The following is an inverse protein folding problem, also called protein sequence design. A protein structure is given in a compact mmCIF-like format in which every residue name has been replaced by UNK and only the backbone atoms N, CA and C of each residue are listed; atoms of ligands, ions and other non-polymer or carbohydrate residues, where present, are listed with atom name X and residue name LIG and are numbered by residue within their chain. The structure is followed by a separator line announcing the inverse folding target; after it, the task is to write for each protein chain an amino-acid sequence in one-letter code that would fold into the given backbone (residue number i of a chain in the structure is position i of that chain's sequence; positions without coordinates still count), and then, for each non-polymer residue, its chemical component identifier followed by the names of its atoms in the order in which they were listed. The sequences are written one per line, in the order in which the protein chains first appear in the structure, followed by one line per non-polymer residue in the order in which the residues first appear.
data_IF_918619029966
#
_entry.id   IF_918619029966
#
_cell.length_a   1.000
_cell.length_b   1.000
_cell.length_c   1.000
_cell.angle_alpha   90.00
_cell.angle_beta   90.00
_cell.angle_gamma   90.00
#
_symmetry.space_group_name_H-M   'P 1'
#
loop_
_entity.id
_entity.type
_entity.pdbx_description
1 polymer ?
#
# COMPACT_ATOMS: atom_id res chain seq x y z
N UNK A 1 -18.40 -16.31 -4.43
CA UNK A 1 -18.79 -15.88 -5.77
C UNK A 1 -17.90 -15.28 -6.74
N UNK A 2 -18.17 -15.72 -7.56
CA UNK A 2 -17.88 -15.95 -9.42
C UNK A 2 -17.94 -14.29 -9.46
N UNK A 3 -17.60 -13.51 -8.69
CA UNK A 3 -17.20 -12.01 -9.48
C UNK A 3 -15.88 -12.09 -9.81
N UNK A 4 -15.70 -11.38 -11.24
CA UNK A 4 -14.69 -10.56 -11.70
C UNK A 4 -13.66 -11.54 -12.50
N UNK A 5 -13.76 -12.21 -13.42
CA UNK A 5 -12.33 -12.38 -14.39
C UNK A 5 -12.21 -11.42 -15.20
N UNK A 6 -11.38 -10.07 -14.79
CA UNK A 6 -10.81 -8.88 -15.94
C UNK A 6 -9.76 -8.57 -15.41
N UNK A 7 -9.40 -7.89 -15.62
CA UNK A 7 -7.86 -7.08 -15.37
C UNK A 7 -8.39 -6.06 -14.18
N UNK A 8 -9.48 -5.54 -13.58
CA UNK A 8 -10.16 -5.65 -12.40
C UNK A 8 -9.74 -6.36 -11.29
N UNK A 9 -9.73 -7.75 -11.37
CA UNK A 9 -9.25 -8.48 -10.45
C UNK A 9 -7.77 -8.28 -9.88
N UNK A 10 -6.95 -8.16 -10.25
CA UNK A 10 -5.99 -8.01 -9.66
C UNK A 10 -5.69 -6.92 -8.72
N UNK A 11 -6.66 -5.63 -8.94
CA UNK A 11 -6.63 -4.80 -7.86
C UNK A 11 -7.80 -5.38 -6.91
N UNK A 12 -8.48 -6.17 -6.96
CA UNK A 12 -9.70 -7.10 -5.81
C UNK A 12 -8.76 -7.76 -4.57
N UNK A 13 -7.69 -8.05 -4.67
CA UNK A 13 -7.08 -9.01 -4.20
C UNK A 13 -5.90 -8.47 -2.92
N UNK A 14 -6.50 -7.15 -2.34
CA UNK A 14 -6.11 -6.29 -1.26
C UNK A 14 -5.41 -7.27 -0.03
N UNK A 15 -4.01 -7.37 0.41
CA UNK A 15 -3.60 -7.58 1.62
C UNK A 15 -3.37 -6.49 2.56
N UNK A 16 -4.12 -6.57 3.45
CA UNK A 16 -4.32 -5.48 4.82
C UNK A 16 -3.37 -5.91 5.66
N UNK A 17 -2.11 -5.65 5.78
CA UNK A 17 -0.72 -5.88 6.59
C UNK A 17 -1.46 -5.33 8.02
N UNK A 18 -1.92 -4.87 8.18
CA UNK A 18 -3.00 -4.71 9.99
C UNK A 18 -3.36 -5.82 10.64
N UNK A 19 -3.37 -6.95 9.67
CA UNK A 19 -3.77 -8.30 10.34
C UNK A 19 -2.57 -8.79 10.48
N UNK A 20 -2.36 -9.70 11.94
CA UNK A 20 -0.88 -10.48 12.22
C UNK A 20 -0.79 -11.63 11.19
N UNK A 21 -2.31 -12.53 10.55
CA UNK A 21 -1.89 -13.70 9.68
C UNK A 21 -1.51 -13.78 8.54
N UNK A 22 -1.50 -12.01 7.88
CA UNK A 22 -0.84 -11.89 6.17
C UNK A 22 -0.18 -12.57 6.09
N UNK A 23 1.13 -12.92 6.44
CA UNK A 23 2.80 -13.30 5.66
C UNK A 23 2.13 -14.54 5.69
N UNK A 24 1.09 -15.60 6.58
CA UNK A 24 1.13 -16.95 6.26
C UNK A 24 0.30 -17.09 5.26
N UNK A 25 -1.08 -16.05 4.51
CA UNK A 25 -1.73 -15.93 3.73
C UNK A 25 -0.88 -16.00 2.57
N UNK A 26 -0.08 -15.13 2.18
CA UNK A 26 0.94 -15.25 1.33
C UNK A 26 1.23 -16.11 1.14
N UNK A 27 2.01 -17.05 2.30
CA UNK A 27 2.66 -18.46 1.81
C UNK A 27 1.81 -19.39 1.29
N UNK A 28 0.16 -19.67 1.97
CA UNK A 28 -0.34 -20.42 1.27
C UNK A 28 -0.82 -19.65 -0.09
N UNK A 29 -0.67 -18.63 -0.12
CA UNK A 29 -1.09 -17.90 -2.13
C UNK A 29 0.09 -18.54 -2.96
N UNK A 30 1.17 -18.67 -2.13
CA UNK A 30 2.48 -19.13 -3.18
C UNK A 30 2.50 -20.69 -3.04
N UNK A 31 2.65 -21.25 -2.26
CA UNK A 31 1.87 -22.73 -2.63
C UNK A 31 0.98 -22.83 -4.08
N UNK A 32 -0.12 -22.33 -3.62
CA UNK A 32 -1.01 -22.50 -4.32
C UNK A 32 -1.44 -21.66 -5.68
N UNK A 33 -0.24 -20.85 -6.13
CA UNK A 33 -0.05 -21.07 -7.43
C UNK A 33 1.03 -21.38 -8.13
N UNK A 34 1.88 -22.29 -7.25
CA UNK A 34 2.65 -22.93 -7.75
C UNK A 34 1.61 -24.43 -8.12
N UNK A 35 1.24 -25.05 -7.20
CA UNK A 35 0.50 -26.08 -7.48
C UNK A 35 -0.53 -26.09 -8.97
N UNK A 36 -1.20 -24.81 -8.90
CA UNK A 36 -2.17 -24.95 -10.17
C UNK A 36 -1.59 -23.72 -10.83
N UNK A 37 -0.57 -23.65 -11.17
CA UNK A 37 0.26 -22.92 -12.28
C UNK A 37 -0.47 -21.54 -12.05
N UNK A 38 -0.57 -20.66 -11.05
CA UNK A 38 -0.92 -19.34 -11.66
C UNK A 38 -0.41 -17.96 -11.32
N UNK A 39 -0.46 -16.91 -11.65
CA UNK A 39 0.28 -15.84 -10.89
C UNK A 39 -0.36 -14.96 -10.31
N UNK A 40 -0.16 -14.19 -9.10
CA UNK A 40 -0.54 -13.79 -7.90
C UNK A 40 -0.45 -12.26 -8.23
N UNK A 41 -1.16 -11.44 -8.42
CA UNK A 41 -1.58 -10.27 -8.09
C UNK A 41 -1.79 -9.41 -6.36
N UNK A 42 -0.94 -8.79 -5.74
CA UNK A 42 -1.29 -8.13 -4.75
C UNK A 42 -1.11 -6.87 -4.39
N UNK A 43 -2.48 -5.88 -3.96
CA UNK A 43 -2.53 -4.52 -3.61
C UNK A 43 -2.15 -4.90 -2.46
N UNK A 44 -0.65 -4.37 -1.92
CA UNK A 44 -0.33 -4.64 -0.71
C UNK A 44 -0.49 -2.78 0.08
N UNK A 45 -1.27 -2.71 1.13
CA UNK A 45 -1.85 -1.89 2.16
C UNK A 45 -2.06 -2.17 3.37
N UNK A 46 -1.69 -1.13 4.31
CA UNK A 46 -1.62 -1.42 5.91
C UNK A 46 -3.32 -1.56 5.99
N UNK A 47 -3.98 -1.00 5.69
CA UNK A 47 -5.31 -1.24 6.35
C UNK A 47 -6.07 0.17 6.67
N UNK A 48 -7.80 0.27 6.84
CA UNK A 48 -8.25 0.93 7.21
C UNK A 48 -9.74 0.85 7.92
N UNK A 49 -10.04 -0.68 8.43
CA UNK A 49 -10.89 -0.80 9.53
C UNK A 49 -10.51 -1.29 10.61
N UNK A 50 -9.44 -0.51 11.72
CA UNK A 50 -8.65 -1.43 12.74
C UNK A 50 -9.98 -1.57 13.87
N UNK A 51 -10.91 -0.18 13.83
CA UNK A 51 -11.57 -0.06 15.06
C UNK A 51 -12.74 -1.24 14.57
N UNK A 52 -13.04 -1.14 13.25
CA UNK A 52 -14.34 -1.93 13.05
C UNK A 52 -14.08 -3.81 13.62
N UNK A 53 -12.64 -4.16 12.92
CA UNK A 53 -12.78 -5.30 13.12
C UNK A 53 -12.35 -5.42 14.93
N UNK A 54 -11.71 -4.58 15.62
CA UNK A 54 -11.92 -5.42 17.01
C UNK A 54 -13.00 -4.88 17.64
N UNK A 55 -14.12 -4.05 17.28
CA UNK A 55 -15.45 -3.94 17.84
C UNK A 55 -16.40 -5.07 17.33
N UNK A 56 -15.70 -5.60 16.13
CA UNK A 56 -16.58 -6.98 15.64
C UNK A 56 -16.11 -8.31 16.22
N UNK A 57 -14.38 -8.47 16.54
CA UNK A 57 -13.82 -9.37 17.40
C UNK A 57 -14.74 -9.15 18.97
N UNK A 58 -14.25 -8.30 19.50
CA UNK A 58 -14.76 -8.15 20.77
C UNK A 58 -16.67 -8.56 20.87
N UNK A 59 -17.77 -7.76 19.69
CA UNK A 59 -18.88 -8.65 20.07
C UNK A 59 -19.02 -10.12 19.48
N UNK A 60 -17.70 -10.89 19.11
CA UNK A 60 -18.34 -12.24 19.06
C UNK A 60 -17.79 -12.89 19.63
N UNK A 61 -16.96 -11.82 20.53
CA UNK A 61 -15.82 -12.66 21.62
C UNK A 61 -14.88 -14.01 21.13
N UNK A 62 -13.99 -12.97 19.82
CA UNK A 62 -12.45 -14.23 19.46
C UNK A 62 -11.56 -12.99 19.40
N UNK A 63 -10.33 -13.56 19.19
CA UNK A 63 -8.82 -12.78 19.51
C UNK A 63 -9.08 -11.64 18.33
N UNK A 64 -8.87 -10.56 18.32
CA UNK A 64 -8.66 -9.75 17.24
C UNK A 64 -7.33 -10.13 16.44
N UNK A 65 -7.94 -9.96 15.13
CA UNK A 65 -6.82 -10.20 13.90
C UNK A 65 -5.97 -8.90 13.51
N UNK A 66 -5.79 -8.24 14.42
CA UNK A 66 -5.35 -6.58 14.09
C UNK A 66 -3.73 -7.14 14.93
N UNK A 67 -3.05 -6.28 14.59
CA UNK A 67 -1.47 -6.35 14.85
C UNK A 67 -1.70 -5.31 16.02
N UNK A 68 -0.72 -5.42 17.04
CA UNK A 68 -1.01 -5.00 18.39
C UNK A 68 -0.30 -3.45 18.52
N UNK A 69 0.21 -3.20 17.48
CA UNK A 69 0.50 -1.84 17.12
C UNK A 69 0.66 -1.66 15.69
N UNK A 70 1.04 0.27 16.01
CA UNK A 70 1.47 0.45 14.45
C UNK A 70 2.72 0.02 14.03
N UNK A 71 3.77 0.10 14.77
CA UNK A 71 4.96 -0.46 14.33
C UNK A 71 4.83 -2.21 14.05
N UNK A 72 3.83 -2.83 15.00
CA UNK A 72 4.30 -4.11 14.05
C UNK A 72 2.94 -4.14 13.15
N UNK A 73 2.30 -3.46 12.74
CA UNK A 73 1.61 -3.12 11.04
C UNK A 73 2.78 -3.07 10.44
N UNK A 74 4.14 -2.02 10.51
CA UNK A 74 4.69 -1.20 9.66
C UNK A 74 5.74 -2.76 9.35
N UNK A 75 6.33 -3.51 10.47
CA UNK A 75 7.18 -4.37 10.44
C UNK A 75 6.48 -5.52 9.20
N UNK A 76 5.30 -5.78 9.36
CA UNK A 76 4.37 -6.89 8.98
C UNK A 76 4.12 -6.13 7.54
N UNK A 77 4.00 -5.25 7.29
CA UNK A 77 4.07 -4.61 5.66
C UNK A 77 5.57 -4.24 4.78
N UNK A 78 5.91 -4.21 5.22
CA UNK A 78 7.59 -4.53 5.03
C UNK A 78 8.06 -5.75 4.65
N UNK A 79 7.75 -6.97 5.69
CA UNK A 79 8.05 -8.09 5.26
C UNK A 79 7.19 -8.59 4.34
N UNK A 80 5.98 -8.25 4.31
CA UNK A 80 4.98 -8.27 2.72
C UNK A 80 5.70 -8.10 1.76
N UNK A 81 5.91 -6.86 1.54
CA UNK A 81 6.43 -6.62 0.39
C UNK A 81 7.53 -7.47 0.05
N UNK A 82 8.69 -7.17 0.95
CA UNK A 82 10.34 -8.55 0.96
C UNK A 82 9.56 -9.72 0.14
N UNK A 83 8.81 -10.27 1.12
CA UNK A 83 8.05 -11.95 0.83
C UNK A 83 7.63 -11.85 -1.29
N UNK A 84 6.72 -10.52 -1.12
CA UNK A 84 6.33 -10.40 -2.64
C UNK A 84 7.47 -10.32 -3.47
N UNK A 85 8.66 -9.41 -3.26
CA UNK A 85 9.58 -8.95 -3.87
C UNK A 85 10.40 -10.42 -4.03
N UNK A 86 10.83 -11.14 -3.27
CA UNK A 86 11.74 -12.00 -3.25
C UNK A 86 11.11 -13.46 -3.94
N UNK A 87 10.16 -13.30 -4.65
CA UNK A 87 8.89 -14.13 -5.30
C UNK A 87 8.19 -13.68 -6.50
N UNK A 88 8.87 -12.64 -7.37
CA UNK A 88 8.66 -12.43 -8.25
C UNK A 88 8.24 -13.55 -9.45
N UNK A 89 8.25 -14.31 -9.35
CA UNK A 89 8.01 -15.34 -10.71
C UNK A 89 6.91 -15.61 -10.41
N UNK A 90 6.07 -15.45 -9.17
CA UNK A 90 4.56 -16.09 -8.83
C UNK A 90 3.62 -14.65 -8.66
N UNK A 91 4.55 -13.62 -7.85
CA UNK A 91 3.79 -12.22 -7.36
C UNK A 91 3.84 -11.26 -8.33
N UNK A 92 2.83 -10.22 -8.57
CA UNK A 92 2.95 -8.74 -8.35
C UNK A 92 2.64 -8.08 -7.45
N UNK A 93 3.94 -7.32 -7.23
CA UNK A 93 3.40 -6.40 -6.12
C UNK A 93 2.70 -4.67 -6.39
N UNK A 94 1.79 -4.30 -5.81
CA UNK A 94 1.38 -3.05 -5.99
C UNK A 94 0.88 -2.31 -4.79
N UNK A 95 2.00 -1.86 -4.53
CA UNK A 95 2.59 -0.89 -3.32
C UNK A 95 1.31 0.32 -2.86
N UNK A 96 0.01 0.04 -1.93
CA UNK A 96 -0.74 1.40 -2.02
C UNK A 96 -0.11 2.16 -0.59
N UNK A 97 0.80 2.53 -0.63
CA UNK A 97 1.21 3.28 0.63
C UNK A 97 1.95 5.06 0.61
N UNK A 98 1.74 5.38 1.18
CA UNK A 98 1.70 6.54 1.69
C UNK A 98 3.07 7.07 2.44
N UNK A 99 3.56 6.29 3.23
CA UNK A 99 4.39 5.68 3.96
C UNK A 99 6.43 5.67 3.68
N UNK A 100 6.47 7.07 2.76
CA UNK A 100 7.83 7.09 2.51
C UNK A 100 9.14 6.16 2.69
N UNK A 101 9.08 5.88 4.67
CA UNK A 101 10.03 4.74 4.83
C UNK A 101 10.02 3.37 3.78
N UNK A 102 8.52 2.81 4.10
CA UNK A 102 8.48 1.84 3.61
C UNK A 102 8.49 1.64 2.51
N UNK A 103 8.48 2.93 1.36
CA UNK A 103 8.78 2.74 -0.44
C UNK A 103 10.25 3.03 -0.18
N UNK A 104 10.80 3.65 0.34
CA UNK A 104 12.10 3.42 0.21
C UNK A 104 12.77 2.18 0.54
N UNK A 105 12.35 1.57 1.39
CA UNK A 105 12.81 0.05 1.64
C UNK A 105 12.52 -0.83 0.88
N UNK A 106 11.37 -0.91 -0.05
CA UNK A 106 11.39 -1.50 -0.97
C UNK A 106 11.77 -0.95 -2.18
N UNK A 107 12.39 0.60 -2.57
CA UNK A 107 13.63 1.16 -3.31
C UNK A 107 14.98 0.12 -3.28
N UNK A 108 15.30 0.05 -1.84
CA UNK A 108 16.29 -0.78 -1.68
C UNK A 108 16.71 -2.03 -2.03
N UNK A 109 15.38 -2.35 -1.85
CA UNK A 109 15.29 -4.29 -2.05
C UNK A 109 15.97 -4.28 -3.52
N UNK A 110 14.97 -3.38 -4.08
CA UNK A 110 14.92 -3.31 -6.02
C UNK A 110 16.57 -3.14 -6.31
N UNK A 111 17.00 -2.15 -5.51
CA UNK A 111 18.26 -1.83 -6.22
C UNK A 111 19.55 -2.98 -5.89
N UNK A 112 19.06 -3.44 -4.25
CA UNK A 112 20.26 -4.95 -4.48
C UNK A 112 19.67 -5.72 -4.96
N UNK A 113 18.84 -6.10 -5.44
CA UNK A 113 18.27 -7.55 -6.27
C UNK A 113 18.80 -7.05 -8.16
N UNK A 114 19.02 -5.70 -8.18
CA UNK A 114 19.30 -5.51 -9.37
C UNK A 114 17.91 -5.21 -10.83
N UNK A 115 17.00 -5.14 -9.64
CA UNK A 115 15.22 -5.16 -10.47
C UNK A 115 15.53 -4.21 -10.97
N UNK A 116 14.82 -4.25 -12.31
CA UNK A 116 14.26 -2.80 -13.76
C UNK A 116 13.42 -1.59 -12.45
N UNK A 117 13.90 -0.60 -12.57
CA UNK A 117 12.86 0.45 -12.43
C UNK A 117 11.69 0.30 -12.47
N UNK A 118 11.53 -0.25 -13.97
CA UNK A 118 10.14 0.04 -14.60
C UNK A 118 9.69 -1.33 -14.49
N UNK A 119 10.24 -2.54 -13.93
CA UNK A 119 9.48 -3.93 -13.83
C UNK A 119 8.13 -4.14 -13.52
N UNK A 120 7.44 -4.44 -14.60
CA UNK A 120 6.26 -4.47 -14.96
C UNK A 120 5.24 -5.43 -14.32
N UNK A 121 5.85 -5.99 -13.14
CA UNK A 121 5.04 -6.64 -11.90
C UNK A 121 5.49 -5.68 -11.00
N UNK A 122 5.94 -4.47 -10.86
CA UNK A 122 5.92 -3.74 -9.48
C UNK A 122 5.56 -2.11 -9.55
N UNK A 123 4.53 -2.21 -8.78
CA UNK A 123 3.87 -0.70 -8.83
C UNK A 123 3.68 0.20 -7.51
N UNK A 124 3.81 1.68 -7.82
CA UNK A 124 3.39 1.95 -6.64
C UNK A 124 2.20 3.20 -7.00
N UNK A 125 1.20 2.83 -5.65
CA UNK A 125 0.34 3.83 -5.98
C UNK A 125 -0.34 4.73 -4.42
N UNK A 126 -0.63 6.06 -4.95
CA UNK A 126 -1.07 6.88 -4.22
C UNK A 126 -2.08 7.47 -4.04
N UNK A 127 -2.84 7.76 -3.77
CA UNK A 127 -4.75 8.69 -4.05
C UNK A 127 -3.76 10.04 -4.70
N UNK A 128 -4.62 10.50 -5.36
CA UNK A 128 -4.99 11.45 -6.12
C UNK A 128 -4.99 12.55 -5.20
N UNK A 129 -3.91 13.70 -5.35
CA UNK A 129 -4.13 15.32 -4.34
C UNK A 129 -2.94 14.40 -2.62
N UNK A 130 -2.84 13.04 -2.53
CA UNK A 130 -1.77 13.15 -1.37
C UNK A 130 -0.21 12.17 -2.09
N UNK A 131 0.22 12.79 -0.91
CA UNK A 131 2.08 12.02 -0.88
C UNK A 131 2.61 12.74 -2.29
N UNK A 132 2.31 13.47 -2.90
CA UNK A 132 2.41 14.35 -4.72
C UNK A 132 3.94 13.90 -5.12
N UNK A 133 5.00 14.58 -3.61
CA UNK A 133 6.55 14.53 -4.05
C UNK A 133 6.99 13.06 -4.05
N UNK A 134 6.62 12.25 -3.52
CA UNK A 134 6.39 10.43 -3.66
C UNK A 134 6.34 10.20 -4.87
N UNK A 135 4.93 10.66 -5.67
CA UNK A 135 4.75 10.10 -7.01
C UNK A 135 5.37 10.52 -8.19
N UNK A 136 5.74 11.90 -7.92
CA UNK A 136 6.42 12.62 -9.08
C UNK A 136 7.79 12.04 -8.80
N UNK A 137 8.33 12.14 -7.75
CA UNK A 137 9.98 11.47 -7.80
C UNK A 137 9.86 10.34 -7.95
N UNK A 138 9.11 8.81 -8.03
CA UNK A 138 9.10 7.98 -8.38
C UNK A 138 9.11 7.63 -9.62
N UNK A 139 7.75 8.65 -10.56
CA UNK A 139 7.85 8.45 -11.81
C UNK A 139 9.22 9.25 -12.78
N UNK A 140 9.83 10.35 -12.31
CA UNK A 140 10.59 11.32 -12.74
C UNK A 140 12.14 10.32 -12.89
N UNK A 141 12.41 9.11 -11.51
CA UNK A 141 13.47 7.99 -11.75
C UNK A 141 13.13 7.12 -12.38
N UNK A 142 11.97 6.73 -12.94
CA UNK A 142 11.04 5.92 -14.20
C UNK A 142 11.17 4.46 -13.79
N UNK A 143 10.08 4.57 -12.37
CA UNK A 143 9.57 3.41 -11.53
C UNK A 143 7.74 3.85 -12.15
N UNK A 144 7.80 2.45 -11.89
CA UNK A 144 5.99 2.26 -12.37
C UNK A 144 5.11 2.72 -11.31
N UNK A 145 4.11 3.92 -11.50
CA UNK A 145 3.33 4.81 -10.48
C UNK A 145 2.00 5.27 -11.15
N UNK A 146 0.62 5.50 -10.34
CA UNK A 146 -0.11 5.26 -10.29
C UNK A 146 -0.87 6.47 -9.52
N UNK A 147 -1.92 7.46 -9.89
CA UNK A 147 -2.32 7.97 -8.82
C UNK A 147 -3.80 7.32 -9.17
N UNK A 148 -4.23 6.68 -7.94
CA UNK A 148 -5.55 6.89 -7.36
C UNK A 148 -6.84 7.57 -7.07
N UNK A 149 -7.48 7.98 -8.52
CA UNK A 149 -8.71 8.72 -8.75
C UNK A 149 -9.98 8.59 -8.06
N UNK A 150 -10.64 8.55 -6.99
CA UNK A 150 -11.59 8.02 -6.42
C UNK A 150 -12.91 8.56 -7.17
N UNK A 151 -13.72 7.90 -7.69
CA UNK A 151 -14.99 8.36 -8.86
C UNK A 151 -16.16 7.23 -8.73
N UNK A 152 -17.32 7.54 -8.35
CA UNK A 152 -18.26 7.29 -8.33
C UNK A 152 -19.47 8.57 -7.33
N UNK A 153 -20.97 8.08 -7.12
CA UNK A 153 -21.48 8.66 -5.84
C UNK A 153 -21.58 9.06 -5.09
N UNK A 154 -21.31 10.55 -5.17
CA UNK A 154 -21.12 11.31 -3.41
C UNK A 154 -21.44 10.35 -2.46
N UNK A 155 -22.23 9.88 -2.54
CA UNK A 155 -22.64 9.25 -0.98
C UNK A 155 -21.86 7.60 -0.97
N UNK A 156 -20.86 7.41 -1.94
CA UNK A 156 -19.82 6.35 -1.56
C UNK A 156 -18.46 7.00 -1.48
N UNK A 157 -18.48 8.40 -2.48
CA UNK A 157 -16.86 8.50 -2.66
C UNK A 157 -16.84 9.48 -1.31
N UNK A 158 -17.69 10.33 -0.74
CA UNK A 158 -17.44 11.52 0.69
C UNK A 158 -16.88 10.37 1.45
N UNK A 159 -17.68 8.82 2.48
CA UNK A 159 -17.25 8.15 3.37
C UNK A 159 -15.94 7.72 3.27
N UNK A 160 -15.28 7.47 1.87
CA UNK A 160 -14.16 6.68 1.47
C UNK A 160 -12.88 7.99 1.76
N UNK A 161 -13.21 9.08 1.21
CA UNK A 161 -12.09 10.46 1.11
C UNK A 161 -11.99 10.70 2.97
N UNK A 162 -13.32 11.15 3.97
CA UNK A 162 -12.87 11.11 5.22
C UNK A 162 -12.21 10.32 5.81
N UNK A 163 -12.22 8.54 5.45
CA UNK A 163 -11.66 7.71 6.15
C UNK A 163 -9.74 8.12 5.55
N UNK A 164 -10.00 7.77 4.40
CA UNK A 164 -8.29 8.25 4.44
C UNK A 164 -7.45 10.02 4.85
N UNK A 165 -8.43 10.93 5.35
CA UNK A 165 -8.09 11.76 5.73
C UNK A 165 -7.68 11.51 7.40
N UNK A 166 -8.80 10.98 7.95
CA UNK A 166 -8.63 10.87 9.43
C UNK A 166 -7.43 9.34 9.66
N UNK A 167 -6.98 8.75 8.67
CA UNK A 167 -6.07 7.71 8.86
C UNK A 167 -4.28 8.81 8.46
N UNK A 168 -4.33 9.93 7.43
CA UNK A 168 -3.72 11.23 7.24
C UNK A 168 -3.18 11.56 8.63
N UNK A 169 -4.12 12.13 9.22
CA UNK A 169 -4.49 12.58 10.39
C UNK A 169 -3.86 12.20 11.66
N UNK A 170 -4.04 10.76 11.53
CA UNK A 170 -3.39 9.89 12.45
C UNK A 170 -1.97 9.89 12.97
N UNK A 171 -1.51 10.11 11.51
CA UNK A 171 0.02 10.23 11.36
C UNK A 171 0.39 11.30 11.25
N UNK A 172 0.61 11.74 12.78
CA UNK A 172 1.11 13.15 13.52
C UNK A 172 2.39 13.23 12.41
N UNK A 173 2.79 14.47 11.85
CA UNK A 173 3.74 15.01 11.12
C UNK A 173 3.41 14.64 9.42
N UNK A 174 2.66 14.19 8.51
CA UNK A 174 3.01 14.12 6.74
C UNK A 174 2.51 15.32 6.44
N UNK A 175 1.40 15.99 7.06
CA UNK A 175 0.73 17.03 6.50
C UNK A 175 1.16 18.02 6.74
N UNK A 176 2.09 18.15 7.88
CA UNK A 176 3.23 19.12 8.49
C UNK A 176 4.46 19.42 7.64
N UNK A 177 4.83 18.20 6.94
CA UNK A 177 6.00 17.65 6.33
C UNK A 177 5.49 18.26 4.64
N UNK A 178 5.05 17.86 4.40
CA UNK A 178 4.23 17.85 2.98
C UNK A 178 3.93 19.98 2.55
N UNK A 179 3.40 20.76 3.51
CA UNK A 179 3.03 22.13 3.70
C UNK A 179 5.03 22.60 3.72
N UNK A 180 5.84 21.69 4.72
CA UNK A 180 7.29 22.33 4.85
C UNK A 180 7.65 21.85 3.53
N UNK A 181 7.70 21.20 2.60
CA UNK A 181 8.55 20.97 1.19
C UNK A 181 7.81 21.95 0.20
N UNK A 182 6.78 22.32 0.52
CA UNK A 182 5.86 23.46 -0.42
C UNK A 182 6.25 24.26 0.13
N UNK A 183 6.70 25.09 1.10
CA UNK A 183 7.04 26.02 2.35
C UNK A 183 8.85 26.18 1.56
N UNK A 184 9.67 25.21 1.58
CA UNK A 184 10.94 25.39 1.11
C UNK A 184 11.18 25.55 -0.14
N UNK A 185 10.26 25.02 -1.12
CA UNK A 185 9.98 25.39 -2.43
C UNK A 185 9.79 26.69 -2.91
N UNK A 186 8.58 27.43 -1.93
CA UNK A 186 8.25 28.75 -2.45
C UNK A 186 9.44 29.58 -2.13
N UNK A 187 10.12 29.22 -1.15
CA UNK A 187 11.33 29.96 -0.67
C UNK A 187 12.46 30.00 -1.85
N UNK A 188 12.80 28.94 -2.28
CA UNK A 188 13.76 28.72 -3.16
C UNK A 188 13.50 29.23 -4.50
N UNK A 189 12.17 29.27 -4.76
CA UNK A 189 11.62 30.22 -6.12
C UNK A 189 11.86 31.57 -6.35
N UNK A 190 11.07 32.23 -4.71
CA UNK A 190 11.89 33.23 -3.96
C UNK A 190 13.00 34.25 -3.96
N UNK A 191 14.05 33.18 -4.25
CA UNK A 191 15.33 33.45 -3.86
C UNK A 191 16.42 33.43 -5.43
N UNK A 192 15.72 32.87 -6.25
CA UNK A 192 16.29 32.99 -7.73
C UNK A 192 15.18 34.22 -8.47
#
# INVERSE_FOLDING_TARGET
SNASRGLGDVYKRQSQMYRHDRLKYLNELKKLSIENSFHVGVKLVRGAYIEKENKRAKKHNYKSPICESKDATDVNFNEGAKFILSNLDNFSLFCGSHNEKSIYDILDIMKEGKMQKNNPKIWFGQLYGMSDNISFNLAEEGYNVIKYLPFGPIKQVIPYLIRREEENTSVKGQTSRELQLIMKELKRRRSN
#
